data_IF_337319206802
#
_entry.id   IF_337319206802
#
_cell.length_a   1.000
_cell.length_b   1.000
_cell.length_c   1.000
_cell.angle_alpha   90.00
_cell.angle_beta   90.00
_cell.angle_gamma   90.00
#
_symmetry.space_group_name_H-M   'P 1'
#
loop_
_entity.id
_entity.type
_entity.pdbx_description
1 polymer ?
#
# COMPACT_ATOMS: atom_id res chain seq x y z
N UNK A 1 32.61 31.01 4.56
CA UNK A 1 32.58 29.40 4.16
C UNK A 1 31.74 29.03 4.91
N UNK A 2 30.21 29.16 4.47
CA UNK A 2 29.22 28.50 6.05
C UNK A 2 29.30 27.10 5.51
N UNK A 3 28.72 26.46 6.19
CA UNK A 3 28.28 25.04 6.51
C UNK A 3 27.07 24.81 6.41
N UNK A 4 26.43 24.84 4.43
CA UNK A 4 25.43 24.40 4.43
C UNK A 4 25.26 22.73 4.34
N UNK A 5 25.64 22.22 6.10
CA UNK A 5 24.68 20.95 6.45
C UNK A 5 23.21 21.48 6.16
N UNK A 6 22.60 20.55 4.79
CA UNK A 6 21.25 20.49 4.55
C UNK A 6 20.69 19.72 5.75
N UNK A 7 19.94 20.52 6.51
CA UNK A 7 19.52 19.67 7.81
C UNK A 7 18.08 18.88 7.15
N UNK A 8 18.60 17.80 6.79
CA UNK A 8 17.48 16.99 6.74
C UNK A 8 15.79 16.92 7.95
N UNK A 9 15.25 17.83 7.24
CA UNK A 9 14.11 18.09 8.25
C UNK A 9 13.86 16.37 8.97
N UNK A 10 13.55 16.64 10.35
CA UNK A 10 12.61 15.00 10.35
C UNK A 10 11.90 14.72 9.82
N UNK A 11 10.74 15.45 9.64
CA UNK A 11 9.69 14.88 8.11
C UNK A 11 10.29 14.20 7.42
N UNK A 12 11.18 14.69 6.94
CA UNK A 12 11.65 14.09 5.23
C UNK A 12 12.42 12.90 5.71
N UNK A 13 12.84 12.21 6.87
CA UNK A 13 13.57 11.16 7.35
C UNK A 13 11.85 10.19 7.78
N UNK A 14 11.15 10.65 8.30
CA UNK A 14 10.15 9.78 8.49
C UNK A 14 9.39 9.15 7.44
N UNK A 15 8.51 10.61 6.61
CA UNK A 15 8.50 10.05 4.64
C UNK A 15 8.64 9.42 4.18
N UNK A 16 10.20 9.26 3.88
CA UNK A 16 11.26 8.49 3.48
C UNK A 16 10.82 6.69 4.18
N UNK A 17 11.30 6.93 5.46
CA UNK A 17 10.46 5.94 6.10
C UNK A 17 9.26 4.97 6.01
N UNK A 18 8.77 6.24 6.48
CA UNK A 18 7.28 5.53 5.53
C UNK A 18 7.01 4.66 4.72
N UNK A 19 7.54 5.21 3.10
CA UNK A 19 7.49 4.84 1.83
C UNK A 19 8.67 3.27 1.78
N UNK A 20 9.76 2.97 2.69
CA UNK A 20 10.12 1.92 2.82
C UNK A 20 9.60 1.12 3.86
N UNK A 21 8.65 1.24 4.66
CA UNK A 21 7.84 0.08 5.64
C UNK A 21 6.54 -0.42 4.57
N UNK A 22 6.22 1.09 3.80
CA UNK A 22 4.73 0.69 2.77
C UNK A 22 5.35 -0.41 1.61
N UNK A 23 6.27 -0.04 1.41
CA UNK A 23 7.37 -0.98 0.47
C UNK A 23 7.44 -2.93 0.83
N UNK A 24 7.79 -2.99 2.30
CA UNK A 24 8.21 -3.79 2.95
C UNK A 24 6.68 -4.64 2.33
N UNK A 25 5.37 -3.88 2.88
CA UNK A 25 4.13 -4.22 3.37
C UNK A 25 3.88 -4.63 2.20
N UNK A 26 3.87 -3.84 1.16
CA UNK A 26 3.48 -4.23 -0.79
C UNK A 26 3.98 -5.41 -0.68
N UNK A 27 5.12 -5.58 -0.59
CA UNK A 27 6.41 -6.73 -0.75
C UNK A 27 5.25 -8.10 -0.20
N UNK A 28 5.12 -7.92 0.75
CA UNK A 28 4.60 -9.04 1.38
C UNK A 28 3.51 -9.21 1.02
N UNK A 29 2.39 -8.23 0.90
CA UNK A 29 0.87 -8.60 0.03
C UNK A 29 0.98 -9.11 -1.58
N UNK A 30 2.22 -8.44 -2.30
CA UNK A 30 2.77 -9.55 -3.46
C UNK A 30 2.57 -10.93 -2.76
N UNK A 31 3.77 -10.87 -2.38
CA UNK A 31 4.03 -12.38 -1.76
C UNK A 31 3.13 -13.84 -1.50
N UNK A 32 1.63 -13.00 -0.45
CA UNK A 32 0.59 -13.86 -0.01
C UNK A 32 -0.36 -14.39 -1.33
N UNK A 33 -0.49 -13.47 -2.16
CA UNK A 33 -1.07 -12.79 -3.19
C UNK A 33 -0.84 -14.54 -4.76
N UNK A 34 0.37 -15.05 -4.56
CA UNK A 34 0.59 -16.33 -5.05
C UNK A 34 -0.36 -17.50 -4.53
N UNK A 35 -0.83 -17.43 -3.65
CA UNK A 35 -1.90 -18.80 -3.10
C UNK A 35 -3.37 -18.30 -4.08
N UNK A 36 -3.53 -16.83 -4.52
CA UNK A 36 -4.84 -16.56 -5.38
C UNK A 36 -4.99 -17.22 -6.29
N UNK A 37 -6.21 -17.49 -6.96
CA UNK A 37 -6.43 -18.16 -8.00
C UNK A 37 -6.42 -17.39 -9.62
N UNK A 38 -6.26 -15.90 -9.27
CA UNK A 38 -5.68 -14.96 -10.11
C UNK A 38 -4.17 -13.95 -9.82
N UNK A 39 -3.30 -15.02 -9.22
CA UNK A 39 -2.21 -14.73 -8.51
C UNK A 39 -1.74 -13.44 -9.63
N UNK A 40 -1.52 -13.79 -10.86
CA UNK A 40 -0.62 -12.76 -11.95
C UNK A 40 -1.13 -11.37 -11.90
N UNK A 41 -2.62 -11.28 -11.65
CA UNK A 41 -3.24 -10.07 -11.33
C UNK A 41 -3.05 -9.03 -10.11
N UNK A 42 -3.51 -10.16 -8.99
CA UNK A 42 -2.55 -9.24 -8.03
C UNK A 42 -1.39 -9.23 -7.01
N UNK A 43 -0.43 -10.66 -7.40
CA UNK A 43 1.02 -10.43 -7.59
C UNK A 43 1.39 -8.65 -8.12
N UNK A 44 0.79 -8.50 -9.06
CA UNK A 44 1.03 -7.11 -10.00
C UNK A 44 1.14 -6.10 -9.52
N UNK A 45 -0.79 -6.17 -8.82
CA UNK A 45 -1.49 -4.70 -8.42
C UNK A 45 -0.66 -4.56 -6.91
N UNK A 46 0.00 -5.57 -5.98
CA UNK A 46 0.95 -4.92 -4.99
C UNK A 46 2.49 -5.07 -5.25
N UNK A 47 3.05 -5.77 -6.10
CA UNK A 47 4.20 -5.31 -6.46
C UNK A 47 4.53 -4.10 -7.39
N UNK A 48 4.13 -3.54 -8.17
CA UNK A 48 4.11 -2.02 -8.99
C UNK A 48 3.89 -0.90 -7.79
N UNK A 49 2.74 -0.94 -6.66
CA UNK A 49 3.09 0.00 -5.64
C UNK A 49 3.82 0.03 -4.60
N UNK A 50 4.88 -1.23 -4.09
CA UNK A 50 6.03 -1.64 -3.63
C UNK A 50 7.27 -1.08 -4.09
N UNK A 51 7.68 -1.11 -5.33
CA UNK A 51 8.83 -0.69 -6.38
C UNK A 51 8.89 0.68 -6.21
N UNK A 52 7.60 1.14 -6.43
CA UNK A 52 7.18 2.59 -6.27
C UNK A 52 7.73 3.40 -4.96
N UNK A 53 7.29 2.94 -4.34
CA UNK A 53 7.46 3.32 -2.63
C UNK A 53 9.02 3.06 -2.35
N UNK A 54 9.26 1.98 -2.94
CA UNK A 54 11.34 2.00 -2.53
C UNK A 54 11.65 2.77 -3.33
N UNK A 55 11.77 3.75 -4.57
CA UNK A 55 11.87 4.45 -5.21
C UNK A 55 12.28 6.04 -4.55
N UNK A 56 11.03 5.78 -3.89
CA UNK A 56 10.33 7.30 -2.80
C UNK A 56 11.59 7.26 -1.67
N UNK A 57 12.04 6.28 -0.83
CA UNK A 57 12.68 6.20 0.23
C UNK A 57 13.33 6.25 -0.40
N UNK A 58 13.95 6.15 -1.30
CA UNK A 58 16.01 6.08 -1.76
C UNK A 58 15.67 7.75 -2.34
N UNK A 59 15.12 8.01 -3.07
CA UNK A 59 15.16 9.29 -3.81
C UNK A 59 13.98 10.28 -3.73
N UNK A 60 13.21 10.54 -2.73
CA UNK A 60 11.81 11.36 -3.15
C UNK A 60 12.10 12.60 -4.12
N UNK A 61 12.64 12.62 -5.08
CA UNK A 61 12.70 13.61 -6.38
C UNK A 61 11.88 12.60 -7.18
N UNK A 62 12.20 11.21 -7.33
CA UNK A 62 11.16 10.86 -8.20
C UNK A 62 9.76 10.70 -9.07
N UNK A 63 9.51 10.99 -7.83
CA UNK A 63 7.90 11.40 -8.16
C UNK A 63 7.24 12.84 -8.97
N UNK A 64 9.02 13.56 -9.05
CA UNK A 64 8.17 14.75 -10.07
C UNK A 64 8.82 13.98 -11.99
N UNK A 65 9.60 12.79 -11.79
CA UNK A 65 9.49 12.36 -13.10
C UNK A 65 8.50 11.76 -13.61
N UNK A 66 8.35 12.12 -15.06
CA UNK A 66 7.65 11.48 -16.07
C UNK A 66 7.07 9.66 -16.24
N UNK A 67 8.47 9.00 -15.96
CA UNK A 67 8.05 7.97 -15.76
C UNK A 67 7.70 6.98 -14.64
N UNK A 68 8.09 8.01 -13.15
CA UNK A 68 7.04 7.05 -12.26
C UNK A 68 5.45 7.77 -12.12
N UNK A 69 5.75 8.92 -12.70
CA UNK A 69 4.24 9.68 -12.49
C UNK A 69 3.41 8.81 -13.43
N UNK A 70 3.61 8.65 -14.68
CA UNK A 70 2.43 7.63 -15.76
C UNK A 70 2.41 6.34 -14.90
N UNK A 71 3.15 5.64 -14.24
CA UNK A 71 3.28 4.39 -13.69
C UNK A 71 1.86 4.37 -12.63
N UNK A 72 2.35 5.32 -11.68
CA UNK A 72 1.79 5.56 -10.92
C UNK A 72 -0.16 6.33 -10.90
N UNK A 73 0.16 6.99 -11.96
CA UNK A 73 -1.26 7.34 -12.69
C UNK A 73 -2.23 5.95 -12.90
N UNK A 74 -1.46 5.51 -13.75
CA UNK A 74 -2.19 4.14 -14.79
C UNK A 74 -2.36 3.12 -13.67
N UNK A 75 -1.54 3.01 -12.39
CA UNK A 75 -2.10 1.88 -11.92
C UNK A 75 -2.77 2.52 -10.50
N UNK A 76 -3.00 3.54 -10.49
CA UNK A 76 -4.41 4.28 -9.15
C UNK A 76 -5.53 4.06 -10.27
N UNK A 77 -5.20 4.47 -11.99
CA UNK A 77 -6.40 4.16 -12.35
C UNK A 77 -7.22 2.80 -12.87
N UNK A 78 -5.91 1.73 -12.94
CA UNK A 78 -6.43 0.55 -12.60
C UNK A 78 -7.02 -0.11 -11.19
N UNK A 79 -6.39 0.42 -10.22
CA UNK A 79 -6.78 -0.18 -9.07
C UNK A 79 -8.45 0.84 -8.63
N UNK A 80 -8.50 2.23 -9.12
CA UNK A 80 -9.94 2.93 -8.70
C UNK A 80 -10.98 2.19 -9.48
N UNK A 81 -10.52 1.64 -10.77
CA UNK A 81 -11.61 0.57 -11.28
C UNK A 81 -11.96 -0.58 -10.87
N UNK A 82 -11.09 -1.57 -10.53
CA UNK A 82 -11.18 -2.91 -9.57
C UNK A 82 -11.54 -2.30 -8.11
N UNK A 83 -11.18 -1.90 -7.74
CA UNK A 83 -12.39 -0.77 -6.14
C UNK A 83 -13.65 -0.65 -6.18
N UNK A 84 -13.99 -0.08 -7.40
CA UNK A 84 -15.30 -0.19 -7.55
C UNK A 84 -15.91 -0.91 -7.81
N UNK A 85 -15.32 -2.00 -8.72
CA UNK A 85 -16.27 -3.58 -9.58
C UNK A 85 -16.35 -4.26 -8.04
N UNK A 86 -15.20 -4.44 -7.32
CA UNK A 86 -15.21 -4.80 -5.91
C UNK A 86 -16.16 -4.60 -5.15
N UNK A 87 -16.03 -3.00 -4.98
CA UNK A 87 -16.69 -2.48 -3.87
C UNK A 87 -18.09 -2.31 -4.51
N UNK A 88 -18.65 -2.71 -5.30
CA UNK A 88 -20.09 -2.88 -6.28
C UNK A 88 -20.49 -4.22 -5.34
N UNK A 89 -19.62 -5.20 -5.93
CA UNK A 89 -20.29 -6.59 -5.81
C UNK A 89 -20.06 -6.77 -4.10
N UNK A 90 -19.58 -6.75 -3.38
CA UNK A 90 -19.18 -6.59 -1.79
C UNK A 90 -20.58 -5.77 -1.13
N UNK A 91 -20.94 -4.31 -1.96
CA UNK A 91 -21.97 -3.74 -1.33
C UNK A 91 -23.42 -4.78 -1.79
N UNK A 92 -23.78 -5.35 -3.22
CA UNK A 92 -24.91 -6.02 -3.59
C UNK A 92 -25.11 -7.69 -2.71
N UNK A 93 -23.82 -7.80 -2.56
CA UNK A 93 -24.09 -9.27 -1.88
C UNK A 93 -23.68 -9.34 -0.26
N UNK A 94 -23.72 -7.95 0.64
CA UNK A 94 -23.96 -7.25 1.35
C UNK A 94 -23.00 -8.08 2.21
N UNK A 95 -21.59 -8.08 1.96
CA UNK A 95 -20.57 -9.05 2.53
C UNK A 95 -20.16 -7.42 4.13
N UNK A 96 -20.10 -8.35 5.26
CA UNK A 96 -19.90 -7.60 6.14
C UNK A 96 -18.49 -8.02 7.28
N UNK A 97 -17.91 -8.84 6.79
CA UNK A 97 -16.83 -9.51 7.30
C UNK A 97 -15.65 -9.52 6.01
N UNK A 98 -15.21 -8.29 6.08
CA UNK A 98 -14.32 -7.74 4.61
C UNK A 98 -13.01 -8.23 4.94
N UNK A 99 -12.79 -8.55 6.12
CA UNK A 99 -11.07 -9.67 6.56
C UNK A 99 -11.38 -10.66 6.30
N UNK A 100 -12.04 -11.63 6.03
CA UNK A 100 -12.25 -12.78 6.72
C UNK A 100 -12.75 -13.57 4.75
N UNK A 101 -13.22 -12.30 3.90
CA UNK A 101 -13.93 -12.59 2.50
C UNK A 101 -12.38 -12.39 1.73
N UNK A 102 -11.59 -13.07 0.88
CA UNK A 102 -10.90 -12.86 0.09
C UNK A 102 -10.98 -11.26 -0.95
N UNK A 103 -12.46 -11.03 -1.41
CA UNK A 103 -12.68 -10.18 -2.65
C UNK A 103 -12.37 -8.76 -1.25
N UNK A 104 -12.95 -9.14 0.30
CA UNK A 104 -12.90 -7.70 1.25
C UNK A 104 -11.36 -7.59 1.17
N UNK A 105 -10.65 -8.50 1.90
CA UNK A 105 -8.85 -8.09 1.57
C UNK A 105 -8.63 -7.44 0.65
N UNK A 106 -8.67 -8.21 -0.57
CA UNK A 106 -8.17 -7.35 -2.38
C UNK A 106 -8.90 -5.86 -2.28
N UNK A 107 -10.40 -5.82 -1.74
CA UNK A 107 -10.82 -4.46 -1.85
C UNK A 107 -10.06 -3.56 -0.99
N UNK A 108 -10.06 -3.65 0.24
CA UNK A 108 -9.37 -3.09 0.95
C UNK A 108 -7.51 -3.03 0.56
N UNK A 109 -7.17 -3.98 0.14
CA UNK A 109 -5.68 -3.81 -0.31
C UNK A 109 -5.56 -2.36 -1.34
N UNK A 110 -5.90 -2.76 -2.25
CA UNK A 110 -6.14 -2.11 -3.62
C UNK A 110 -6.57 -0.34 -3.46
N UNK A 111 -7.86 -0.31 -2.50
CA UNK A 111 -7.99 1.02 -1.85
C UNK A 111 -6.86 1.84 -1.00
N UNK A 112 -5.66 0.83 0.11
CA UNK A 112 -4.38 1.22 0.13
C UNK A 112 -3.81 1.85 -0.48
N UNK A 113 -3.44 0.62 -1.49
CA UNK A 113 -2.64 1.45 -2.63
C UNK A 113 -3.32 2.66 -3.32
N UNK A 114 -4.49 2.85 -3.37
CA UNK A 114 -4.52 4.03 -4.59
C UNK A 114 -4.49 5.21 -3.07
N UNK A 115 -4.86 5.23 -2.15
CA UNK A 115 -4.90 6.30 -1.13
C UNK A 115 -3.08 6.98 -0.72
N UNK A 116 -2.26 5.69 -0.79
CA UNK A 116 -1.09 5.61 -0.91
C UNK A 116 -0.27 6.70 -1.79
N UNK A 117 -0.32 6.03 -2.90
CA UNK A 117 -0.01 6.92 -4.36
C UNK A 117 -0.42 7.73 -4.18
N UNK A 118 -1.71 8.57 -4.33
CA UNK A 118 -2.23 9.88 -3.84
C UNK A 118 -1.91 10.75 -2.82
N UNK A 119 -1.31 9.38 -1.99
CA UNK A 119 -0.42 10.49 -0.58
C UNK A 119 1.03 10.73 -1.28
N UNK A 120 1.24 9.92 -2.22
CA UNK A 120 2.54 10.13 -2.73
C UNK A 120 3.31 11.11 -3.74
N UNK A 121 2.01 11.59 -4.53
CA UNK A 121 1.86 11.99 -5.65
C UNK A 121 2.28 13.42 -5.02
N UNK A 122 3.48 14.14 -5.96
CA UNK A 122 4.10 15.28 -6.24
C UNK A 122 4.69 15.31 -4.66
N UNK A 123 5.28 14.20 -4.22
CA UNK A 123 6.37 14.57 -2.62
C UNK A 123 7.13 15.12 -2.66
N UNK A 124 8.24 15.39 -3.75
CA UNK A 124 9.48 15.35 -4.28
C UNK A 124 9.75 16.75 -4.19
N UNK A 125 8.58 17.65 -4.78
CA UNK A 125 8.60 18.88 -5.54
C UNK A 125 9.03 20.07 -3.62
N UNK A 126 8.77 19.63 -2.83
CA UNK A 126 8.30 20.08 -1.95
C UNK A 126 8.39 19.73 -0.58
N UNK A 127 9.14 20.03 0.73
CA UNK A 127 9.11 19.34 1.96
C UNK A 127 7.36 19.32 2.70
N UNK A 128 7.50 17.53 2.61
CA UNK A 128 6.55 17.20 3.07
C UNK A 128 5.52 17.80 4.31
N UNK A 129 4.63 18.28 4.04
CA UNK A 129 4.13 18.98 5.65
C UNK A 129 4.06 18.18 6.60
N UNK A 130 3.55 18.01 8.22
CA UNK A 130 3.39 17.67 9.05
C UNK A 130 1.50 16.64 8.67
N UNK A 131 0.78 17.61 8.13
CA UNK A 131 -0.37 16.29 8.02
C UNK A 131 -0.32 15.78 7.65
N UNK A 132 0.85 15.22 6.38
CA UNK A 132 0.60 14.53 5.80
C UNK A 132 1.42 13.16 5.45
N UNK A 133 2.71 13.56 7.09
CA UNK A 133 3.08 12.63 7.37
C UNK A 133 2.60 12.07 8.77
N UNK A 134 1.91 12.64 9.31
CA UNK A 134 1.16 12.44 10.11
C UNK A 134 0.07 10.93 9.65
N UNK A 135 -0.65 11.51 8.57
CA UNK A 135 -1.50 10.27 7.71
C UNK A 135 -0.83 9.11 7.06
N UNK A 136 0.32 9.43 6.38
CA UNK A 136 1.48 8.65 6.08
C UNK A 136 1.92 7.33 7.49
N UNK A 137 2.73 8.07 8.39
CA UNK A 137 2.65 6.84 9.99
C UNK A 137 1.32 6.28 10.28
N UNK A 138 0.10 6.86 10.16
CA UNK A 138 -1.02 6.50 11.01
C UNK A 138 -1.52 5.48 9.95
N UNK A 139 -1.74 5.30 8.45
CA UNK A 139 -1.62 4.47 7.26
C UNK A 139 -0.66 3.25 7.45
N UNK A 140 0.65 3.72 7.84
CA UNK A 140 1.62 2.81 7.69
C UNK A 140 1.41 1.84 8.81
N UNK A 141 0.95 2.08 10.20
CA UNK A 141 1.11 1.22 11.30
C UNK A 141 0.13 0.65 11.23
N UNK A 142 -1.68 0.97 10.73
CA UNK A 142 -2.43 -0.15 10.97
C UNK A 142 -2.32 -1.42 10.08
N UNK A 143 -1.92 -1.39 8.89
CA UNK A 143 -1.75 -2.62 8.34
C UNK A 143 -0.80 -3.70 8.82
N UNK A 144 0.56 -3.28 9.59
CA UNK A 144 1.31 -3.88 10.48
C UNK A 144 0.44 -4.39 11.17
N UNK A 145 -0.09 -3.51 12.53
CA UNK A 145 -0.73 -4.14 13.39
C UNK A 145 -1.97 -5.04 12.95
N UNK A 146 -2.48 -4.61 12.24
CA UNK A 146 -3.81 -5.85 11.64
C UNK A 146 -3.41 -7.00 11.61
N UNK A 147 -2.25 -7.14 11.00
CA UNK A 147 -2.29 -8.58 10.20
C UNK A 147 -1.36 -8.96 11.40
N UNK A 148 -0.53 -8.35 12.32
CA UNK A 148 -0.08 -9.18 13.55
C UNK A 148 -1.31 -9.68 14.45
N UNK A 149 -2.56 -8.82 14.38
CA UNK A 149 -3.26 -8.81 14.86
C UNK A 149 -4.24 -10.19 14.41
N UNK A 150 -4.34 -10.38 13.64
CA UNK A 150 -4.79 -11.78 12.91
C UNK A 150 -4.00 -12.83 12.73
N UNK A 151 -2.83 -12.54 12.63
CA UNK A 151 -1.67 -14.08 12.96
C UNK A 151 -1.55 -14.61 14.30
N UNK A 152 -1.75 -13.55 15.45
CA UNK A 152 -1.81 -13.98 17.06
C UNK A 152 -3.55 -14.50 17.14
N UNK A 153 -4.27 -14.00 16.73
CA UNK A 153 -5.50 -14.70 16.45
C UNK A 153 -6.31 -15.37 15.63
N UNK A 154 -5.15 -16.91 15.77
CA UNK A 154 -5.77 -17.40 14.49
C UNK A 154 -7.62 -18.03 14.12
N UNK A 155 -7.98 -17.84 15.10
CA UNK A 155 -9.45 -18.06 15.13
C UNK A 155 -10.58 -17.40 14.05
N UNK A 156 -9.71 -15.94 13.86
CA UNK A 156 -10.38 -14.81 12.67
C UNK A 156 -9.67 -16.20 11.58
N UNK A 157 -9.20 -16.21 10.84
CA UNK A 157 -8.32 -17.24 9.49
C UNK A 157 -8.94 -18.88 9.73
N UNK A 158 -9.95 -19.17 10.57
CA UNK A 158 -10.14 -20.21 10.64
C UNK A 158 -10.95 -20.59 9.16
N UNK A 159 -11.64 -19.30 8.91
CA UNK A 159 -12.77 -19.52 7.84
C UNK A 159 -11.92 -18.73 6.45
N UNK A 160 -10.97 -19.05 6.14
CA UNK A 160 -10.17 -18.10 5.17
C UNK A 160 -10.01 -19.50 3.95
N UNK A 161 -10.23 -19.12 3.03
CA UNK A 161 -10.28 -19.91 1.72
C UNK A 161 -9.19 -21.04 2.08
N UNK A 162 -8.93 -22.30 2.17
CA UNK A 162 -8.14 -23.44 1.90
C UNK A 162 -6.60 -22.71 0.62
N UNK A 163 -7.05 -22.25 -0.21
CA UNK A 163 -5.71 -22.12 -0.89
C UNK A 163 -5.05 -20.79 -0.54
N UNK A 164 -5.87 -20.09 0.49
CA UNK A 164 -4.93 -18.68 1.31
C UNK A 164 -4.14 -19.44 2.43
N UNK A 165 -4.20 -20.50 2.69
CA UNK A 165 -3.85 -21.47 3.90
C UNK A 165 -2.02 -21.56 3.73
N UNK A 166 -1.72 -21.40 2.39
CA UNK A 166 -0.22 -22.01 2.09
C UNK A 166 0.84 -21.17 2.48
N UNK A 167 1.32 -19.98 2.16
CA UNK A 167 1.71 -18.72 2.36
C UNK A 167 1.26 -17.74 3.12
N UNK A 168 1.74 -17.66 4.46
CA UNK A 168 1.45 -16.92 5.88
C UNK A 168 3.20 -15.90 6.12
#
# INVERSE_FOLDING_TARGET
>A
MGEVCEKISWLSVVWRLSNVLMSVFFTLASYVQINDPDAGLWVVGYAVPAVLCVFIGFRPQVTETSPWRRVADLHLLSSSAAVFMLGWKLYAERVTQIFQQEEGREFSGLTLTAVWLLLCRRSGSAPVGKLRVSTAVAITVFPIVAWLYYHINEELRSDWPSHCKTAL
#
